data_IF_122762832815
#
_entry.id   IF_122762832815
#
_cell.length_a   1.000
_cell.length_b   1.000
_cell.length_c   1.000
_cell.angle_alpha   90.00
_cell.angle_beta   90.00
_cell.angle_gamma   90.00
#
_symmetry.space_group_name_H-M   'P 1'
#
loop_
_entity.id
_entity.type
_entity.pdbx_description
1 polymer ?
#
# COMPACT_ATOMS: atom_id res chain seq x y z
N UNK A 1 25.91 -10.38 21.41
CA UNK A 1 24.71 -11.11 20.60
C UNK A 1 24.30 -10.53 19.16
N UNK A 2 25.06 -9.90 18.54
CA UNK A 2 24.24 -9.25 16.92
C UNK A 2 23.99 -9.72 15.50
N UNK A 3 24.69 -10.84 15.60
CA UNK A 3 25.23 -11.61 14.29
C UNK A 3 23.66 -12.63 14.18
N UNK A 4 23.45 -13.00 15.49
CA UNK A 4 21.95 -14.34 15.52
C UNK A 4 20.81 -12.94 14.87
N UNK A 5 20.47 -11.69 15.70
CA UNK A 5 19.57 -10.97 15.66
C UNK A 5 19.87 -10.47 14.15
N UNK A 6 20.93 -10.09 13.67
CA UNK A 6 21.29 -9.84 12.04
C UNK A 6 20.63 -11.10 10.75
N UNK A 7 20.86 -11.82 11.53
CA UNK A 7 20.46 -12.92 10.64
C UNK A 7 18.78 -13.43 10.85
N UNK A 8 18.46 -12.71 11.57
CA UNK A 8 17.00 -13.42 11.50
C UNK A 8 15.93 -12.29 11.21
N UNK A 9 17.20 -10.61 11.64
CA UNK A 9 16.60 -9.64 10.37
C UNK A 9 16.62 -10.03 8.98
N UNK A 10 17.57 -10.39 8.85
CA UNK A 10 17.77 -11.03 6.69
C UNK A 10 16.96 -11.87 6.66
N UNK A 11 16.78 -13.03 7.30
CA UNK A 11 15.44 -14.33 7.02
C UNK A 11 14.06 -13.64 7.25
N UNK A 12 13.85 -12.79 7.64
CA UNK A 12 12.36 -11.93 7.42
C UNK A 12 12.00 -11.42 6.40
N UNK A 13 13.43 -10.52 6.17
CA UNK A 13 13.43 -10.04 5.00
C UNK A 13 13.47 -10.50 3.64
N UNK A 14 14.00 -11.26 3.84
CA UNK A 14 14.05 -12.48 2.53
C UNK A 14 12.71 -13.18 2.07
N UNK A 15 12.18 -13.30 3.76
CA UNK A 15 10.40 -14.08 3.16
C UNK A 15 9.16 -13.13 2.53
N UNK A 16 9.48 -11.58 2.61
CA UNK A 16 9.07 -10.28 2.03
C UNK A 16 8.38 -10.90 0.60
N UNK A 17 7.60 -10.62 0.55
CA UNK A 17 7.39 -10.63 -1.64
C UNK A 17 7.21 -9.13 -1.62
N UNK A 18 7.92 -8.86 -2.72
CA UNK A 18 8.83 -7.42 -3.29
C UNK A 18 7.13 -6.49 -3.54
N UNK A 19 7.22 -5.34 -3.26
CA UNK A 19 5.80 -4.73 -3.57
C UNK A 19 5.80 -4.41 -4.98
N UNK A 20 4.98 -4.54 -5.98
CA UNK A 20 4.69 -4.31 -7.54
C UNK A 20 5.76 -2.91 -7.68
N UNK A 21 5.94 -1.90 -7.35
CA UNK A 21 6.87 -0.76 -7.32
C UNK A 21 8.17 -0.96 -6.93
N UNK A 22 9.12 -2.15 -6.50
CA UNK A 22 10.18 -2.58 -6.29
C UNK A 22 11.17 -2.06 -7.39
N UNK A 23 10.43 -2.35 -8.62
CA UNK A 23 11.90 -2.51 -9.54
C UNK A 23 11.81 -1.05 -10.54
N UNK A 24 10.65 -0.07 -9.89
CA UNK A 24 10.73 1.11 -10.13
C UNK A 24 11.84 2.21 -9.56
N UNK A 25 12.61 3.01 -10.60
CA UNK A 25 13.08 4.34 -10.24
C UNK A 25 12.99 4.39 -8.48
N UNK A 26 14.46 4.87 -7.62
CA UNK A 26 14.54 5.05 -6.64
C UNK A 26 13.17 6.34 -6.63
N UNK A 27 13.84 7.24 -7.36
CA UNK A 27 12.63 8.62 -7.51
C UNK A 27 10.97 8.52 -7.14
N UNK A 28 10.53 7.50 -8.35
CA UNK A 28 9.35 6.78 -7.85
C UNK A 28 9.18 6.06 -6.75
N UNK A 29 9.64 5.47 -6.03
CA UNK A 29 9.72 4.46 -4.58
C UNK A 29 9.53 5.71 -3.87
N UNK A 30 10.69 6.74 -3.49
CA UNK A 30 10.64 7.67 -2.83
C UNK A 30 9.47 8.64 -2.71
N UNK A 31 9.10 8.98 -3.67
CA UNK A 31 7.34 9.43 -3.94
C UNK A 31 6.12 8.73 -3.82
N UNK A 32 6.44 7.79 -3.69
CA UNK A 32 4.75 6.66 -3.71
C UNK A 32 5.38 6.46 -1.95
N UNK A 33 6.20 6.72 -1.34
CA UNK A 33 6.81 6.43 0.18
C UNK A 33 5.56 7.42 0.99
N UNK A 34 6.11 8.98 0.06
CA UNK A 34 5.97 9.83 0.80
C UNK A 34 4.67 10.19 0.61
N UNK A 35 3.64 9.39 -0.15
CA UNK A 35 2.04 9.73 -0.52
C UNK A 35 1.87 8.46 0.53
N UNK A 36 2.17 7.85 0.85
CA UNK A 36 1.74 7.07 1.47
C UNK A 36 2.12 7.62 3.43
N UNK A 37 3.16 8.53 3.37
CA UNK A 37 3.36 8.60 4.48
C UNK A 37 2.39 9.57 5.10
N UNK A 38 1.74 10.68 3.92
CA UNK A 38 1.31 11.77 4.10
C UNK A 38 -0.46 11.06 4.71
N UNK A 39 -0.81 10.05 4.47
CA UNK A 39 -1.94 9.55 5.15
C UNK A 39 -1.72 8.95 6.57
N UNK A 40 -0.46 8.11 6.80
CA UNK A 40 -0.47 8.47 8.65
C UNK A 40 -0.03 9.64 9.19
N UNK A 41 0.17 10.66 8.46
CA UNK A 41 0.19 11.90 9.56
C UNK A 41 -1.70 12.62 9.54
N UNK A 42 -2.12 11.58 10.83
CA UNK A 42 -2.92 12.30 11.69
C UNK A 42 -2.78 13.78 12.18
N UNK A 43 -3.64 14.36 12.66
CA UNK A 43 -4.32 15.71 12.64
C UNK A 43 -3.56 16.50 13.73
N UNK A 44 -2.56 15.72 14.39
CA UNK A 44 -0.94 16.24 14.82
C UNK A 44 0.19 16.08 14.34
N UNK A 45 0.31 15.21 13.43
CA UNK A 45 1.46 15.38 12.34
C UNK A 45 2.54 14.76 13.02
N UNK A 46 2.19 13.81 14.14
CA UNK A 46 3.02 12.57 14.35
C UNK A 46 2.68 11.11 13.88
N UNK A 47 3.78 10.96 13.36
CA UNK A 47 3.31 9.40 12.93
C UNK A 47 3.49 8.61 14.10
N UNK A 48 2.39 7.67 14.73
CA UNK A 48 2.60 6.96 15.44
C UNK A 48 3.60 5.73 15.53
N UNK A 49 4.33 4.38 16.45
CA UNK A 49 4.60 3.98 16.51
C UNK A 49 4.29 2.47 15.52
N UNK A 50 2.97 2.62 15.72
CA UNK A 50 2.84 1.23 14.44
C UNK A 50 2.71 2.33 13.01
N UNK A 51 2.41 3.23 12.84
CA UNK A 51 2.65 3.94 11.37
C UNK A 51 3.86 3.69 10.80
N UNK A 52 4.87 4.23 12.06
CA UNK A 52 6.52 4.02 11.81
C UNK A 52 6.79 2.54 11.43
N UNK A 53 6.26 1.70 12.03
CA UNK A 53 6.61 -0.06 11.42
C UNK A 53 5.99 -0.46 10.24
N UNK A 54 4.92 0.42 10.17
CA UNK A 54 4.60 -0.06 8.83
C UNK A 54 5.36 1.07 7.69
N UNK A 55 5.40 2.12 7.61
CA UNK A 55 6.16 2.75 6.88
C UNK A 55 7.65 1.94 6.43
N UNK A 56 7.91 1.76 7.51
CA UNK A 56 9.66 0.76 7.50
C UNK A 56 9.55 -0.87 6.72
N UNK A 57 8.55 -0.83 6.70
CA UNK A 57 7.90 -2.43 6.28
C UNK A 57 7.72 -1.73 4.90
N UNK A 58 7.15 -0.81 4.12
CA UNK A 58 6.88 -0.26 2.91
C UNK A 58 8.24 -0.15 2.28
N UNK A 59 9.18 0.68 2.85
CA UNK A 59 10.71 0.45 2.75
C UNK A 59 11.42 -0.77 1.94
N UNK A 60 11.81 -1.55 3.19
CA UNK A 60 11.64 -3.10 2.87
C UNK A 60 11.16 -3.68 1.45
N UNK A 61 9.92 -3.09 1.70
CA UNK A 61 9.36 -4.36 -0.21
C UNK A 61 9.02 -3.45 -0.67
N UNK A 62 9.86 -1.96 -0.77
CA UNK A 62 10.24 -1.50 -1.88
C UNK A 62 11.66 -1.29 -2.61
N UNK A 63 12.39 -2.00 -1.50
CA UNK A 63 13.61 -1.98 -1.85
C UNK A 63 14.43 -0.34 -1.62
N UNK A 64 13.86 0.56 -0.99
CA UNK A 64 14.25 1.08 -0.02
C UNK A 64 15.37 1.54 1.05
N UNK A 65 16.32 2.22 1.01
CA UNK A 65 17.08 2.86 2.24
C UNK A 65 16.46 3.29 3.41
N UNK A 66 16.71 2.73 4.08
CA UNK A 66 16.27 2.95 5.58
C UNK A 66 16.87 4.66 5.46
N UNK A 67 17.92 4.92 5.19
CA UNK A 67 18.49 6.29 5.32
C UNK A 67 17.45 7.78 4.66
N UNK A 68 16.57 6.54 3.69
CA UNK A 68 15.76 7.81 2.86
C UNK A 68 14.29 7.91 4.11
N UNK A 69 13.79 7.47 5.28
CA UNK A 69 12.61 7.83 5.98
C UNK A 69 13.02 9.09 6.83
N UNK A 70 13.94 9.63 7.08
CA UNK A 70 13.45 11.07 7.44
C UNK A 70 12.94 12.26 6.43
N UNK A 71 13.56 11.93 5.28
CA UNK A 71 13.51 12.57 4.21
C UNK A 71 11.85 12.63 3.48
N UNK A 72 11.52 11.04 3.65
CA UNK A 72 10.06 11.00 2.92
C UNK A 72 9.10 11.57 4.17
N UNK A 73 9.62 11.44 5.64
CA UNK A 73 8.57 11.65 6.41
C UNK A 73 8.58 13.67 6.50
N UNK A 74 9.38 14.33 6.47
CA UNK A 74 9.71 15.51 6.69
C UNK A 74 8.69 16.03 4.84
N UNK A 75 8.91 15.09 4.02
CA UNK A 75 8.25 15.69 2.62
C UNK A 75 6.67 15.44 2.67
N UNK A 76 6.06 14.88 3.50
CA UNK A 76 4.99 13.79 3.63
C UNK A 76 4.04 14.82 4.33
N UNK A 77 5.04 15.35 6.01
CA UNK A 77 4.72 16.34 7.23
C UNK A 77 4.25 18.08 6.32
N UNK A 78 5.28 18.08 5.09
CA UNK A 78 5.05 19.12 4.37
C UNK A 78 4.01 19.85 3.61
N UNK A 79 3.81 18.41 2.68
CA UNK A 79 2.57 18.01 2.21
C UNK A 79 2.60 18.89 0.85
N UNK A 80 3.75 19.46 0.06
CA UNK A 80 3.62 20.26 -0.83
C UNK A 80 3.24 19.73 -2.24
N UNK A 81 2.34 20.76 -2.80
CA UNK A 81 1.11 20.56 -3.74
C UNK A 81 2.17 20.09 -5.23
N UNK A 82 3.35 20.10 -5.49
CA UNK A 82 4.27 19.68 -6.30
C UNK A 82 4.60 18.23 -5.88
N UNK A 83 5.08 17.98 -4.84
CA UNK A 83 5.17 15.97 -4.82
C UNK A 83 3.77 15.99 -4.56
N UNK A 84 2.89 16.18 -4.38
CA UNK A 84 1.53 15.63 -4.44
C UNK A 84 1.15 15.19 -6.00
N UNK A 85 1.52 16.19 -7.06
CA UNK A 85 1.47 16.06 -8.21
C UNK A 85 2.24 15.18 -9.02
N UNK A 86 3.67 15.12 -8.60
CA UNK A 86 4.60 14.27 -9.11
C UNK A 86 4.02 12.62 -8.41
N UNK A 87 3.48 12.64 -7.47
CA UNK A 87 3.17 11.32 -6.89
C UNK A 87 2.46 10.81 -8.02
N UNK A 88 0.96 11.25 -8.27
CA UNK A 88 -0.12 11.10 -9.05
C UNK A 88 0.25 11.07 -10.73
N UNK A 89 0.96 11.72 -11.25
CA UNK A 89 1.95 11.42 -12.15
C UNK A 89 2.86 10.21 -12.67
N UNK A 90 3.12 9.95 -11.29
CA UNK A 90 4.20 8.52 -11.36
C UNK A 90 3.12 7.43 -10.98
N UNK A 91 1.66 7.55 -10.83
CA UNK A 91 0.97 6.17 -10.44
C UNK A 91 0.22 6.18 -11.64
N UNK A 92 1.13 5.30 -13.13
CA UNK A 92 0.57 5.33 -14.57
C UNK A 92 -0.11 4.11 -14.73
N UNK A 93 0.17 3.35 -13.98
CA UNK A 93 -0.78 1.54 -14.33
C UNK A 93 -1.41 1.59 -13.03
N UNK A 94 -2.80 0.50 -13.82
CA UNK A 94 -3.51 0.42 -12.35
C UNK A 94 -3.29 -0.70 -11.14
N UNK A 95 -1.80 -0.71 -11.96
CA UNK A 95 -1.57 -1.98 -10.57
C UNK A 95 -0.86 -0.80 -9.84
N UNK A 96 -0.36 -0.25 -10.08
CA UNK A 96 -0.16 1.20 -9.09
C UNK A 96 -0.68 1.69 -8.37
N UNK A 97 -1.61 2.33 -9.20
CA UNK A 97 -2.98 2.78 -8.76
C UNK A 97 -3.73 2.25 -7.29
N UNK A 98 -3.96 0.57 -7.61
CA UNK A 98 -4.67 -0.23 -6.87
C UNK A 98 -3.54 -0.51 -5.38
N UNK A 99 -2.18 -0.56 -5.93
CA UNK A 99 -1.30 -0.61 -4.92
C UNK A 99 -0.95 0.68 -3.95
N UNK A 100 -1.46 1.74 -4.16
CA UNK A 100 -1.44 3.17 -3.35
C UNK A 100 -2.49 2.95 -2.88
N UNK A 101 -3.94 2.74 -3.51
CA UNK A 101 -5.15 2.46 -2.48
C UNK A 101 -5.60 1.74 -1.40
N UNK A 102 -4.56 0.40 -1.55
CA UNK A 102 -4.01 -1.14 -0.59
C UNK A 102 -3.46 -0.42 0.46
N UNK A 103 -2.56 0.30 0.39
CA UNK A 103 -1.45 0.82 1.23
C UNK A 103 -2.25 1.83 2.04
N UNK A 104 -2.59 3.03 1.57
CA UNK A 104 -3.54 3.91 2.19
C UNK A 104 -4.88 3.80 2.98
N UNK A 105 -5.67 2.34 2.63
CA UNK A 105 -6.55 1.63 3.90
C UNK A 105 -5.35 0.83 5.03
N UNK A 106 -4.42 0.27 4.34
CA UNK A 106 -3.91 -0.72 5.57
C UNK A 106 -3.06 0.36 6.50
N UNK A 107 -2.56 1.43 5.83
CA UNK A 107 -1.68 2.65 7.05
C UNK A 107 -2.64 3.19 7.70
N UNK A 108 -4.11 3.50 7.12
CA UNK A 108 -5.02 4.42 8.10
C UNK A 108 -5.77 3.20 9.43
N UNK A 109 -5.93 1.81 8.95
CA UNK A 109 -6.20 0.78 10.01
C UNK A 109 -4.99 0.52 11.23
N UNK A 110 -3.93 0.80 10.96
CA UNK A 110 -2.26 0.21 12.35
C UNK A 110 -2.69 1.86 12.62
N UNK A 111 -2.83 2.95 12.63
CA UNK A 111 -2.81 4.19 12.71
C UNK A 111 -4.18 4.19 14.25
N UNK A 112 -3.47 5.22 15.36
CA UNK A 112 -4.15 5.09 16.48
C UNK A 112 -5.97 5.80 16.30
N UNK A 113 -6.18 6.53 15.49
CA UNK A 113 -7.46 7.12 15.14
C UNK A 113 -7.66 7.04 13.93
N UNK A 114 -9.06 6.47 13.22
CA UNK A 114 -9.66 6.88 12.14
C UNK A 114 -10.36 8.13 12.23
N UNK A 115 -10.40 8.90 12.16
CA UNK A 115 -10.99 10.39 12.05
C UNK A 115 -11.57 10.94 10.81
N UNK A 116 -12.63 11.72 11.14
CA UNK A 116 -12.80 12.61 9.72
C UNK A 116 -12.36 13.05 8.89
N UNK A 117 -11.13 13.76 9.27
CA UNK A 117 -9.90 14.00 8.78
C UNK A 117 -9.59 13.24 7.62
N UNK A 118 -8.68 12.26 8.47
CA UNK A 118 -8.20 10.81 7.52
C UNK A 118 -9.19 10.25 6.71
N UNK A 119 -10.55 10.09 6.66
CA UNK A 119 -11.24 9.56 5.61
C UNK A 119 -10.92 10.79 4.57
N UNK A 120 -11.32 12.09 4.73
CA UNK A 120 -11.52 13.43 3.92
C UNK A 120 -10.00 12.91 3.11
N UNK A 121 -8.75 12.94 3.60
CA UNK A 121 -7.22 12.90 3.10
C UNK A 121 -7.47 11.97 2.05
N UNK A 122 -7.93 10.46 2.58
CA UNK A 122 -8.18 9.59 1.81
C UNK A 122 -8.83 9.68 0.56
N UNK A 123 -9.92 10.07 0.90
CA UNK A 123 -11.34 10.44 -0.50
C UNK A 123 -10.36 11.67 -1.63
N UNK A 124 -9.60 12.68 -1.25
CA UNK A 124 -8.57 13.42 -2.19
C UNK A 124 -7.70 12.70 -3.26
N UNK A 125 -7.12 12.12 -1.98
CA UNK A 125 -6.24 10.81 -2.77
C UNK A 125 -6.47 10.53 -3.67
N UNK A 126 -7.44 9.61 -3.44
CA UNK A 126 -8.74 8.44 -4.09
C UNK A 126 -8.65 9.48 -5.61
N UNK A 127 -9.38 10.23 -5.16
CA UNK A 127 -10.08 11.00 -6.48
C UNK A 127 -8.79 11.54 -7.82
N UNK A 128 -7.86 12.24 -6.69
CA UNK A 128 -6.68 12.88 -7.51
C UNK A 128 -5.97 11.75 -8.40
N UNK A 129 -5.76 10.23 -7.89
CA UNK A 129 -5.23 8.95 -8.28
C UNK A 129 -6.55 8.69 -9.42
N UNK A 130 -7.41 8.74 -9.72
CA UNK A 130 -9.10 8.51 -10.74
C UNK A 130 -9.22 7.42 -10.71
N UNK A 131 -9.14 6.45 -9.69
CA UNK A 131 -9.46 5.02 -9.40
C UNK A 131 -10.85 4.60 -9.91
N UNK A 132 -11.23 3.64 -10.78
CA UNK A 132 -12.82 3.93 -10.79
C UNK A 132 -13.32 3.39 -9.35
N UNK A 133 -15.23 3.42 -9.33
CA UNK A 133 -15.62 3.23 -8.29
C UNK A 133 -15.63 1.54 -8.68
N UNK A 134 -15.73 0.55 -9.75
CA UNK A 134 -15.17 -0.87 -9.47
C UNK A 134 -14.34 -1.21 -8.96
N UNK A 135 -13.22 -0.30 -9.29
CA UNK A 135 -11.85 -0.73 -8.43
C UNK A 135 -11.90 -0.35 -7.05
N UNK A 136 -12.56 1.26 -6.80
CA UNK A 136 -13.06 1.42 -5.49
C UNK A 136 -13.35 0.36 -4.58
N UNK A 137 -14.71 -0.23 -5.43
CA UNK A 137 -15.42 -1.25 -4.31
C UNK A 137 -14.86 -2.54 -3.99
N UNK A 138 -13.76 -3.15 -5.23
CA UNK A 138 -12.81 -4.17 -5.36
C UNK A 138 -11.95 -3.89 -4.48
N UNK A 139 -10.98 -2.81 -3.96
CA UNK A 139 -10.04 -2.69 -3.32
C UNK A 139 -10.56 -2.58 -1.54
N UNK A 140 -11.79 -2.14 -1.20
CA UNK A 140 -12.03 -1.92 0.09
C UNK A 140 -12.48 -3.19 0.13
N UNK A 141 -13.58 -4.41 -0.52
CA UNK A 141 -13.45 -5.10 0.21
C UNK A 141 -13.04 -6.28 0.14
N UNK A 142 -11.35 -6.13 -0.51
CA UNK A 142 -10.20 -6.75 -0.29
C UNK A 142 -9.32 -6.76 0.60
N UNK A 143 -9.26 -5.21 0.75
CA UNK A 143 -8.35 -4.87 1.95
C UNK A 143 -8.93 -5.11 3.40
N UNK A 144 -10.25 -5.37 3.39
CA UNK A 144 -10.76 -5.95 4.41
C UNK A 144 -10.79 -7.58 4.98
N UNK A 145 -10.93 -7.96 3.92
CA UNK A 145 -10.53 -9.46 3.37
C UNK A 145 -9.04 -9.99 3.63
N UNK A 146 -8.07 -9.07 3.64
CA UNK A 146 -6.58 -9.71 3.67
C UNK A 146 -6.78 -8.90 5.29
N UNK A 147 -6.67 -7.73 5.82
CA UNK A 147 -6.79 -7.49 7.10
C UNK A 147 -7.30 -8.49 8.28
N UNK A 148 -8.42 -9.34 7.79
CA UNK A 148 -9.17 -9.98 9.03
C UNK A 148 -8.68 -11.11 8.17
N UNK A 149 -7.87 -11.69 7.47
CA UNK A 149 -7.29 -13.17 6.94
C UNK A 149 -8.32 -14.05 6.04
N UNK A 150 -9.53 -13.47 5.72
CA UNK A 150 -10.70 -14.78 5.54
C UNK A 150 -10.51 -14.98 4.27
N UNK A 151 -10.17 -15.93 4.02
CA UNK A 151 -10.49 -16.83 2.53
C UNK A 151 -11.36 -16.47 1.96
N UNK A 152 -13.07 -16.66 2.57
CA UNK A 152 -14.24 -16.23 1.98
C UNK A 152 -13.73 -15.20 1.37
N UNK A 153 -13.88 -14.08 2.59
CA UNK A 153 -14.22 -12.81 1.71
C UNK A 153 -13.04 -12.46 0.84
N UNK A 154 -11.88 -13.05 0.65
CA UNK A 154 -11.35 -12.71 -0.28
C UNK A 154 -11.44 -12.99 -1.70
N UNK A 155 -12.13 -14.58 -1.28
CA UNK A 155 -13.06 -15.27 -2.47
C UNK A 155 -14.00 -14.27 -2.94
N UNK A 156 -14.93 -13.89 -2.58
CA UNK A 156 -15.97 -13.28 -2.77
C UNK A 156 -15.12 -11.95 -3.54
N UNK A 157 -14.45 -11.30 -2.55
CA UNK A 157 -13.62 -10.33 -3.45
C UNK A 157 -13.36 -10.26 -5.18
N UNK A 158 -12.71 -11.31 -4.86
CA UNK A 158 -12.13 -11.50 -6.25
C UNK A 158 -12.85 -12.21 -7.24
N UNK A 159 -14.26 -12.91 -6.95
CA UNK A 159 -15.73 -12.89 -8.09
C UNK A 159 -16.05 -11.60 -8.53
N UNK A 160 -16.26 -10.80 -7.44
CA UNK A 160 -17.11 -9.44 -7.33
C UNK A 160 -16.27 -8.48 -8.29
N UNK A 161 -14.68 -8.36 -8.09
CA UNK A 161 -13.76 -7.89 -8.92
C UNK A 161 -14.11 -8.40 -10.32
N UNK A 162 -13.88 -10.07 -10.99
CA UNK A 162 -13.99 -10.53 -12.10
C UNK A 162 -15.11 -9.96 -12.76
N UNK A 163 -16.26 -10.04 -11.69
CA UNK A 163 -17.74 -9.52 -12.38
C UNK A 163 -17.99 -8.51 -12.73
N UNK A 164 -17.04 -7.11 -12.42
CA UNK A 164 -17.32 -6.07 -12.72
C UNK A 164 -16.12 -5.60 -13.26
N UNK A 165 -15.81 -6.13 -13.99
CA UNK A 165 -14.51 -6.14 -14.75
C UNK A 165 -13.18 -5.39 -14.71
N UNK A 166 -12.77 -5.81 -12.78
CA UNK A 166 -11.83 -5.57 -12.22
C UNK A 166 -10.44 -6.18 -12.23
N UNK A 167 -9.47 -6.50 -13.33
CA UNK A 167 -8.76 -7.39 -13.24
C UNK A 167 -7.26 -6.77 -12.49
N UNK A 168 -7.06 -7.25 -10.99
CA UNK A 168 -6.01 -6.97 -9.96
C UNK A 168 -4.75 -7.49 -10.61
N UNK A 169 -3.67 -7.00 -10.61
CA UNK A 169 -2.26 -7.72 -10.77
C UNK A 169 -2.07 -8.44 -9.67
N UNK A 170 -1.73 -9.83 -10.14
CA UNK A 170 -1.75 -11.26 -9.17
C UNK A 170 -0.57 -10.74 -7.88
N UNK A 171 0.60 -10.29 -8.58
CA UNK A 171 1.62 -10.13 -7.57
C UNK A 171 1.16 -8.57 -6.55
N UNK A 172 0.55 -8.01 -7.06
CA UNK A 172 0.10 -7.04 -6.07
C UNK A 172 -1.18 -7.83 -5.02
N UNK A 173 -1.50 -8.61 -5.47
CA UNK A 173 -2.55 -9.85 -4.45
C UNK A 173 -1.75 -10.50 -3.38
N UNK A 174 -0.92 -10.96 -4.21
CA UNK A 174 -0.04 -11.84 -3.52
C UNK A 174 1.32 -11.03 -2.31
N UNK A 175 1.13 -9.72 -2.68
CA UNK A 175 1.70 -8.69 -1.70
C UNK A 175 0.54 -8.77 -0.70
N UNK A 176 -0.57 -8.39 -0.59
CA UNK A 176 -1.32 -8.03 0.41
C UNK A 176 -1.77 -9.37 1.46
N UNK A 177 -1.57 -10.27 0.52
CA UNK A 177 -2.26 -11.40 0.73
C UNK A 177 -1.72 -12.56 0.34
N UNK A 178 -0.42 -13.00 0.89
CA UNK A 178 0.47 -14.01 0.29
C UNK A 178 0.09 -15.19 0.98
N UNK A 179 -1.00 -15.59 1.20
CA UNK A 179 -1.75 -16.86 1.63
C UNK A 179 -2.67 -17.46 -0.05
N UNK A 180 -2.66 -16.74 -1.02
CA UNK A 180 -3.32 -16.32 -1.77
C UNK A 180 -3.22 -17.79 -2.66
N UNK A 181 -3.93 -18.92 -3.24
CA UNK A 181 -3.71 -20.27 -3.58
C UNK A 181 -3.61 -19.92 -5.09
N UNK A 182 -3.45 -21.13 -5.92
CA UNK A 182 -3.54 -20.64 -7.69
C UNK A 182 -4.53 -20.41 -8.30
N UNK A 183 -5.96 -21.21 -7.67
CA UNK A 183 -7.18 -21.00 -8.12
C UNK A 183 -7.46 -19.45 -8.37
N UNK A 184 -7.04 -19.16 -6.96
CA UNK A 184 -7.38 -17.49 -6.46
C UNK A 184 -6.67 -16.65 -7.23
N UNK A 185 -5.27 -16.92 -8.13
CA UNK A 185 -4.58 -16.17 -8.52
C UNK A 185 -5.25 -15.87 -10.25
N UNK A 186 -5.46 -17.16 -10.35
CA UNK A 186 -6.02 -17.27 -11.84
C UNK A 186 -7.80 -16.45 -12.17
N UNK A 187 -8.35 -16.52 -11.27
CA UNK A 187 -9.46 -15.66 -11.13
C UNK A 187 -9.20 -14.44 -11.15
N UNK A 188 -8.29 -13.74 -10.85
CA UNK A 188 -7.78 -12.35 -10.80
C UNK A 188 -7.41 -12.17 -12.06
N UNK A 189 -6.70 -13.01 -12.75
CA UNK A 189 -5.68 -13.04 -14.36
C UNK A 189 -6.49 -13.12 -15.28
N UNK A 190 -7.90 -14.06 -15.39
CA UNK A 190 -8.88 -14.29 -16.34
C UNK A 190 -9.26 -12.73 -16.68
N UNK A 191 -9.06 -12.77 -18.19
CA UNK A 191 -9.64 -10.96 -18.90
C UNK A 191 -10.99 -12.01 -19.97
#
# INVERSE_FOLDING_TARGET
MPVLDNLKKLNEQTKRVPHPLAGESAKTKTLYATGVGMMALSTDHIIDGREKAYIENLFLCLDLSESALPAVVASATEGAETTILELVQSLKTPAHKHAFALDLLAIMRVGASVGAESKEKLKHLIDLVRITTADIAFIVTFSSASATKSSPMVDKALMQGQKNGVHPDPALLRYFYPELTPVQLRMAAER
#
